data_IF_899571495108
#
_entry.id   IF_899571495108
#
_cell.length_a   1.000
_cell.length_b   1.000
_cell.length_c   1.000
_cell.angle_alpha   90.00
_cell.angle_beta   90.00
_cell.angle_gamma   90.00
#
_symmetry.space_group_name_H-M   'P 1'
#
loop_
_entity.id
_entity.type
_entity.pdbx_description
1 polymer ?
#
# COMPACT_ATOMS: atom_id res chain seq x y z
N UNK A 1 12.67 13.14 14.04
CA UNK A 1 12.42 12.32 12.74
C UNK A 1 12.11 12.94 11.48
N UNK A 2 12.76 13.19 10.60
CA UNK A 2 12.09 14.18 9.53
C UNK A 2 12.47 13.26 8.41
N UNK A 3 13.24 12.04 7.99
CA UNK A 3 13.20 11.31 7.17
C UNK A 3 13.86 9.65 7.40
N UNK A 4 13.08 8.92 6.77
CA UNK A 4 13.86 7.76 7.39
C UNK A 4 13.26 6.25 6.30
N UNK A 5 13.55 5.25 6.54
CA UNK A 5 13.09 4.11 6.04
C UNK A 5 13.72 2.94 6.85
N UNK A 6 13.02 1.75 6.56
CA UNK A 6 13.38 0.74 6.68
C UNK A 6 13.31 -0.77 5.53
N UNK A 7 13.75 -1.53 6.29
CA UNK A 7 13.94 -3.10 5.32
C UNK A 7 13.16 -4.10 6.57
N UNK A 8 11.85 -4.51 5.96
CA UNK A 8 10.95 -5.51 6.94
C UNK A 8 11.02 -7.18 6.50
N UNK A 9 11.09 -7.91 7.08
CA UNK A 9 11.78 -9.27 6.37
C UNK A 9 10.61 -10.21 7.33
N UNK A 10 10.34 -11.20 6.09
CA UNK A 10 9.36 -12.75 6.79
C UNK A 10 10.58 -13.96 6.95
N UNK A 11 9.71 -15.01 7.70
CA UNK A 11 10.76 -15.92 7.78
C UNK A 11 10.47 -16.70 6.31
N UNK A 12 9.46 -16.47 5.38
CA UNK A 12 9.14 -16.93 4.07
C UNK A 12 9.97 -16.02 2.92
N UNK A 13 10.51 -15.53 3.22
CA UNK A 13 11.92 -14.83 2.35
C UNK A 13 11.45 -13.95 1.30
N UNK A 14 9.73 -13.38 2.07
CA UNK A 14 9.73 -12.23 1.59
C UNK A 14 10.16 -10.93 2.06
N UNK A 15 10.33 -9.66 1.51
CA UNK A 15 10.92 -8.58 2.14
C UNK A 15 9.80 -7.63 1.88
N UNK A 16 9.81 -6.53 1.96
CA UNK A 16 9.51 -5.23 1.78
C UNK A 16 10.48 -4.09 2.37
N UNK A 17 10.39 -2.89 1.47
CA UNK A 17 11.10 -1.57 1.75
C UNK A 17 10.46 -0.10 2.04
N UNK A 18 10.36 0.43 3.12
CA UNK A 18 9.60 1.72 2.83
C UNK A 18 10.31 3.04 3.30
N UNK A 19 9.84 4.09 3.15
CA UNK A 19 10.66 4.97 2.93
C UNK A 19 9.41 7.06 3.06
N UNK A 20 10.14 7.56 4.42
CA UNK A 20 9.46 8.73 4.06
C UNK A 20 9.75 10.12 4.77
N UNK A 21 9.69 10.73 4.07
CA UNK A 21 10.70 12.10 4.52
C UNK A 21 9.99 14.01 4.24
N UNK A 22 10.26 14.45 5.12
CA UNK A 22 9.59 15.92 5.28
C UNK A 22 10.70 16.47 4.28
N UNK A 23 11.60 16.22 3.74
CA UNK A 23 12.58 17.10 3.03
C UNK A 23 12.79 16.49 1.30
N UNK A 24 11.94 15.66 1.45
CA UNK A 24 11.94 15.11 -0.18
C UNK A 24 10.41 15.67 -0.98
N UNK A 25 10.35 15.24 -2.16
CA UNK A 25 9.68 15.17 -3.30
C UNK A 25 8.54 14.41 -2.61
N UNK A 26 7.38 14.64 -2.71
CA UNK A 26 6.07 13.85 -1.89
C UNK A 26 5.85 13.10 -3.13
N UNK A 27 5.75 11.45 -2.71
CA UNK A 27 5.78 10.19 -3.61
C UNK A 27 4.93 9.48 -2.80
N UNK A 28 3.93 8.66 -3.78
CA UNK A 28 3.40 7.67 -3.15
C UNK A 28 3.24 6.29 -4.17
N UNK A 29 4.25 6.10 -4.13
CA UNK A 29 4.44 4.89 -5.03
C UNK A 29 4.63 4.33 -4.04
N UNK A 30 3.45 3.07 -4.75
CA UNK A 30 4.05 1.24 -3.99
C UNK A 30 4.08 0.60 -5.14
N UNK A 31 5.21 -0.36 -5.12
CA UNK A 31 6.00 -1.69 -6.19
C UNK A 31 5.90 -2.40 -5.35
N UNK A 32 5.00 -4.08 -5.68
CA UNK A 32 4.92 -5.37 -5.27
C UNK A 32 5.10 -6.08 -6.29
N UNK A 33 6.38 -7.41 -6.19
CA UNK A 33 7.17 -8.00 -7.10
C UNK A 33 6.36 -9.29 -6.54
N UNK A 34 6.03 -10.00 -7.48
CA UNK A 34 5.65 -11.63 -6.88
C UNK A 34 6.73 -12.31 -8.31
N UNK A 35 6.42 -14.00 -8.28
CA UNK A 35 6.93 -14.85 -9.03
C UNK A 35 6.36 -14.85 -10.32
N UNK A 36 5.62 -13.89 -10.43
CA UNK A 36 4.65 -14.44 -11.95
C UNK A 36 4.20 -12.85 -12.49
N UNK A 37 4.73 -11.84 -11.78
CA UNK A 37 4.52 -10.61 -11.81
C UNK A 37 4.72 -9.32 -10.95
N UNK A 38 4.59 -8.31 -11.32
CA UNK A 38 4.64 -6.62 -10.74
C UNK A 38 3.23 -5.87 -10.54
N UNK A 39 2.89 -5.15 -9.61
CA UNK A 39 2.02 -4.55 -9.55
C UNK A 39 2.85 -3.16 -8.96
N UNK A 40 2.27 -2.01 -9.70
CA UNK A 40 2.85 -0.85 -9.59
C UNK A 40 1.95 0.23 -9.52
N UNK A 41 1.53 1.36 -8.68
CA UNK A 41 1.10 2.72 -8.14
C UNK A 41 1.77 3.59 -8.00
N UNK A 42 1.42 4.83 -8.47
CA UNK A 42 2.20 6.12 -8.10
C UNK A 42 1.35 7.49 -7.59
N UNK A 43 0.26 6.99 -7.15
CA UNK A 43 -0.65 7.74 -6.61
C UNK A 43 -1.17 6.86 -5.05
N UNK A 44 -0.82 5.87 -4.81
CA UNK A 44 -1.91 5.13 -3.82
C UNK A 44 -2.49 5.42 -2.52
N UNK A 45 -1.89 6.54 -1.87
CA UNK A 45 -1.92 7.17 -0.76
C UNK A 45 -2.99 8.34 -1.07
N UNK A 46 -2.84 8.50 -2.61
CA UNK A 46 -3.90 10.36 -2.94
C UNK A 46 -3.82 9.96 -3.72
N UNK A 47 -4.93 9.42 -4.90
CA UNK A 47 -5.38 10.01 -6.40
C UNK A 47 -4.64 10.70 -7.36
N UNK A 48 -4.44 11.09 -8.43
CA UNK A 48 -4.39 12.20 -9.12
C UNK A 48 -4.96 13.08 -9.23
N UNK A 49 -6.55 12.41 -9.26
CA UNK A 49 -8.00 13.07 -10.33
C UNK A 49 -8.55 12.71 -8.81
N UNK A 50 -9.29 14.00 -8.28
CA UNK A 50 -10.21 13.06 -6.71
C UNK A 50 -11.57 13.37 -7.48
N UNK A 51 -11.52 14.37 -8.19
CA UNK A 51 -12.99 15.40 -8.50
C UNK A 51 -13.92 14.46 -9.29
N UNK A 52 -13.55 13.28 -10.73
CA UNK A 52 -14.03 12.64 -11.48
C UNK A 52 -13.51 10.62 -11.16
N UNK A 53 -12.82 11.15 -10.63
CA UNK A 53 -11.46 10.40 -10.49
C UNK A 53 -11.18 8.95 -10.11
N UNK A 54 -10.83 8.59 -11.32
CA UNK A 54 -10.26 7.00 -11.86
C UNK A 54 -9.01 6.45 -11.04
N UNK A 55 -9.15 5.64 -10.13
CA UNK A 55 -7.73 4.98 -9.68
C UNK A 55 -6.66 4.64 -10.91
N UNK A 56 -5.83 4.63 -10.98
CA UNK A 56 -4.46 4.33 -12.25
C UNK A 56 -3.33 3.07 -11.22
N UNK A 57 -3.63 1.95 -11.82
CA UNK A 57 -2.20 0.87 -11.58
C UNK A 57 -1.62 0.26 -12.87
N UNK A 58 -0.20 -0.25 -12.72
CA UNK A 58 0.30 -0.83 -13.93
C UNK A 58 0.14 -2.32 -13.10
N UNK A 59 -0.04 -2.86 -13.95
CA UNK A 59 -0.12 -4.75 -13.87
C UNK A 59 1.12 -5.00 -15.19
N UNK A 60 1.57 -6.06 -14.41
CA UNK A 60 2.52 -7.01 -15.47
C UNK A 60 2.81 -8.42 -15.55
N UNK A 61 1.77 -9.30 -15.54
CA UNK A 61 1.82 -10.61 -15.63
C UNK A 61 2.33 -11.68 -16.37
N UNK A 62 3.09 -12.86 -16.89
CA UNK A 62 3.03 -13.97 -17.06
C UNK A 62 3.87 -13.15 -18.46
N UNK A 63 5.03 -12.31 -18.68
CA UNK A 63 5.37 -11.59 -19.94
C UNK A 63 5.78 -12.17 -20.69
N UNK A 64 5.89 -11.99 -21.90
CA UNK A 64 6.28 -13.21 -23.09
C UNK A 64 7.62 -12.63 -23.28
N UNK A 65 8.64 -12.70 -22.91
CA UNK A 65 10.03 -12.12 -23.88
C UNK A 65 9.95 -12.79 -24.71
N UNK A 66 9.23 -13.55 -25.21
CA UNK A 66 9.63 -13.81 -27.17
C UNK A 66 9.10 -12.85 -27.87
N UNK A 67 8.47 -11.99 -27.52
CA UNK A 67 7.14 -11.03 -28.27
C UNK A 67 7.50 -9.69 -27.91
N UNK A 68 8.74 -9.05 -27.84
CA UNK A 68 9.06 -8.09 -27.53
C UNK A 68 9.24 -6.76 -28.66
N UNK A 69 8.76 -6.23 -28.69
CA UNK A 69 8.00 -4.58 -29.83
C UNK A 69 10.25 -4.80 -30.07
N UNK A 70 10.48 -4.79 -31.30
CA UNK A 70 11.67 -3.73 -31.69
C UNK A 70 11.76 -2.68 -30.78
N UNK A 71 13.19 -2.06 -30.20
CA UNK A 71 13.37 -1.10 -29.62
C UNK A 71 12.78 -1.22 -27.82
N UNK A 72 12.36 -2.13 -27.72
CA UNK A 72 12.05 -2.59 -26.00
C UNK A 72 13.14 -3.91 -25.82
N UNK A 73 13.21 -3.80 -24.29
CA UNK A 73 14.03 -4.66 -23.71
C UNK A 73 12.90 -5.74 -22.42
N UNK A 74 11.63 -5.17 -22.49
CA UNK A 74 10.67 -5.89 -22.13
C UNK A 74 9.29 -5.59 -22.34
N UNK A 75 8.47 -6.26 -22.33
CA UNK A 75 6.98 -6.10 -22.82
C UNK A 75 6.58 -4.38 -22.16
N UNK A 76 5.51 -4.15 -22.42
CA UNK A 76 4.85 -3.05 -21.81
C UNK A 76 3.65 -3.65 -20.45
N UNK A 77 4.18 -2.94 -19.70
CA UNK A 77 3.10 -3.00 -18.14
C UNK A 77 1.16 -2.68 -19.15
N UNK A 78 0.53 -4.16 -18.01
CA UNK A 78 -0.56 -3.30 -18.57
C UNK A 78 -0.91 -2.27 -17.58
N UNK A 79 -1.78 -1.43 -18.23
CA UNK A 79 -2.16 0.30 -17.31
C UNK A 79 -4.24 -0.21 -17.07
N UNK A 80 -4.30 -0.09 -15.82
CA UNK A 80 -5.60 -0.44 -15.67
C UNK A 80 -6.17 0.76 -15.26
N UNK A 81 -7.45 1.62 -15.21
CA UNK A 81 -8.22 2.55 -14.52
C UNK A 81 -9.26 2.17 -13.85
N UNK A 82 -9.43 2.60 -13.01
CA UNK A 82 -10.90 2.17 -12.00
C UNK A 82 -11.61 3.51 -11.54
N UNK A 83 -12.76 3.41 -12.19
CA UNK A 83 -13.80 4.64 -11.78
C UNK A 83 -14.18 4.53 -10.50
N UNK A 84 -14.38 5.74 -10.24
CA UNK A 84 -14.67 5.85 -8.89
C UNK A 84 -15.88 6.79 -8.81
N UNK A 85 -16.79 6.58 -8.37
CA UNK A 85 -18.47 7.54 -8.00
C UNK A 85 -18.32 8.71 -6.97
N UNK A 86 -17.54 8.24 -5.93
CA UNK A 86 -16.97 9.53 -4.90
C UNK A 86 -15.76 9.57 -4.30
N UNK A 87 -14.74 10.34 -3.93
CA UNK A 87 -14.00 10.44 -3.32
C UNK A 87 -13.50 9.26 -2.53
N UNK A 88 -12.00 8.86 -1.81
CA UNK A 88 -12.08 7.77 -1.09
C UNK A 88 -12.55 7.93 0.00
N UNK A 89 -12.24 9.13 0.91
CA UNK A 89 -12.40 9.55 2.41
C UNK A 89 -13.95 9.77 2.46
N UNK A 90 -14.74 9.94 1.70
CA UNK A 90 -16.43 9.33 1.12
C UNK A 90 -16.82 8.28 1.66
N UNK A 91 -16.41 7.58 1.32
CA UNK A 91 -16.33 5.95 1.01
C UNK A 91 -15.99 5.47 2.23
N UNK A 92 -14.93 6.37 3.06
CA UNK A 92 -14.29 5.23 4.27
C UNK A 92 -15.82 5.98 5.28
N UNK A 93 -15.39 7.31 5.44
CA UNK A 93 -16.66 7.50 5.84
C UNK A 93 -18.41 6.95 6.01
N UNK A 94 -18.62 6.79 4.61
CA UNK A 94 -19.83 5.63 4.80
C UNK A 94 -20.02 4.53 4.92
N UNK A 95 -18.57 3.87 5.04
CA UNK A 95 -18.42 2.29 5.36
C UNK A 95 -18.57 2.58 6.56
N UNK A 96 -17.81 3.52 7.48
CA UNK A 96 -18.05 3.70 9.41
C UNK A 96 -19.54 3.74 9.63
N UNK A 97 -20.15 4.69 8.99
CA UNK A 97 -21.38 4.68 9.40
C UNK A 97 -22.78 3.64 9.17
N UNK A 98 -22.12 2.57 8.13
CA UNK A 98 -22.91 1.73 7.78
C UNK A 98 -22.31 0.71 8.86
N UNK A 99 -21.32 0.45 8.96
CA UNK A 99 -20.48 -0.70 10.55
C UNK A 99 -22.03 -0.10 11.26
N UNK A 100 -21.55 1.07 12.25
CA UNK A 100 -22.35 1.66 13.29
C UNK A 100 -23.84 1.38 13.08
N UNK A 101 -24.36 1.28 12.07
CA UNK A 101 -25.79 1.14 11.68
C UNK A 101 -26.29 -0.37 11.91
N UNK A 102 -25.15 -1.15 11.44
CA UNK A 102 -25.27 -2.63 12.19
C UNK A 102 -25.15 -3.02 13.07
N UNK A 103 -24.39 -2.27 13.89
CA UNK A 103 -24.61 -2.58 15.11
C UNK A 103 -25.79 -2.44 16.18
N UNK A 104 -25.93 -1.18 15.79
CA UNK A 104 -26.84 -0.30 16.92
C UNK A 104 -28.17 -1.16 16.20
N UNK A 105 -28.45 -1.49 14.86
CA UNK A 105 -30.13 -1.78 14.50
C UNK A 105 -29.81 -3.09 13.93
N UNK A 106 -28.69 -3.80 13.38
CA UNK A 106 -28.99 -5.26 13.21
C UNK A 106 -28.30 -6.31 14.17
N UNK A 107 -28.09 -6.04 14.90
CA UNK A 107 -26.83 -6.74 16.56
C UNK A 107 -26.02 -7.81 15.80
N UNK A 108 -25.30 -6.62 14.55
CA UNK A 108 -23.81 -7.08 14.60
C UNK A 108 -22.93 -7.07 15.55
N UNK A 109 -21.27 -7.56 15.49
CA UNK A 109 -20.43 -7.03 16.23
C UNK A 109 -19.58 -6.33 15.44
N UNK A 110 -18.68 -5.43 16.51
CA UNK A 110 -17.71 -4.72 15.54
C UNK A 110 -16.75 -5.40 15.02
N UNK A 111 -16.32 -5.51 13.55
CA UNK A 111 -15.34 -5.94 12.67
C UNK A 111 -13.94 -5.43 13.52
N UNK A 112 -13.32 -6.62 13.71
CA UNK A 112 -11.96 -6.68 14.37
C UNK A 112 -10.92 -6.28 13.30
N UNK A 113 -10.99 -6.38 12.16
CA UNK A 113 -9.99 -6.16 11.33
C UNK A 113 -9.70 -5.06 10.97
N UNK A 114 -10.34 -3.75 11.41
CA UNK A 114 -9.47 -2.67 11.15
C UNK A 114 -8.70 -2.28 12.40
N UNK A 115 -9.00 -2.80 13.49
CA UNK A 115 -8.51 -2.81 14.75
C UNK A 115 -6.97 -3.73 15.03
N UNK A 116 -7.24 -5.16 14.35
CA UNK A 116 -5.79 -5.76 14.20
C UNK A 116 -4.53 -4.93 12.73
N UNK A 117 -5.31 -4.77 11.83
CA UNK A 117 -4.61 -3.66 11.01
C UNK A 117 -3.64 -2.36 11.67
N UNK A 118 -4.89 -1.55 12.24
CA UNK A 118 -4.19 -0.42 13.05
C UNK A 118 -3.38 -0.56 13.91
N UNK A 119 -3.20 -1.79 14.66
CA UNK A 119 -2.54 -2.40 15.73
C UNK A 119 -0.85 -3.32 14.89
N UNK A 120 -1.16 -3.77 14.26
CA UNK A 120 -0.17 -4.52 13.50
C UNK A 120 0.96 -3.08 12.40
N UNK A 121 0.19 -2.44 11.92
CA UNK A 121 0.82 -1.07 11.80
C UNK A 121 1.52 -0.16 13.03
N UNK A 122 0.82 -0.01 13.57
CA UNK A 122 1.26 0.65 15.11
C UNK A 122 2.95 -0.36 15.78
N UNK A 123 2.74 -1.49 15.17
CA UNK A 123 3.89 -2.09 15.86
C UNK A 123 5.17 -2.00 15.01
N UNK A 124 4.57 -2.57 13.87
CA UNK A 124 5.85 -1.93 12.64
C UNK A 124 6.58 -0.94 12.61
N UNK A 125 5.93 0.39 13.07
CA UNK A 125 6.39 1.82 13.20
C UNK A 125 7.18 1.76 14.52
N UNK A 126 6.95 1.63 15.27
CA UNK A 126 7.46 1.34 16.88
C UNK A 126 8.21 0.64 16.93
N UNK A 127 8.41 -0.80 15.95
CA UNK A 127 10.02 -1.24 15.63
C UNK A 127 11.02 -0.34 14.92
N UNK A 128 10.57 0.22 13.72
CA UNK A 128 10.97 1.28 13.36
C UNK A 128 11.74 2.09 13.95
N UNK A 129 10.89 2.83 14.83
CA UNK A 129 11.68 4.05 15.76
C UNK A 129 12.31 3.51 16.42
N UNK A 130 12.46 2.35 17.30
CA UNK A 130 13.37 1.49 18.29
C UNK A 130 14.39 1.43 17.68
N UNK A 131 14.46 1.06 16.20
CA UNK A 131 16.17 0.30 15.45
C UNK A 131 16.75 1.87 15.43
N UNK A 132 16.26 2.60 14.78
CA UNK A 132 16.39 4.18 15.08
C UNK A 132 17.52 4.62 16.26
N UNK A 133 16.59 4.45 17.49
CA UNK A 133 16.84 4.41 18.83
C UNK A 133 18.25 3.65 19.55
N UNK A 134 18.04 2.84 18.78
CA UNK A 134 19.60 1.58 18.72
C UNK A 134 20.43 1.88 18.36
N UNK A 135 20.63 2.86 17.56
CA UNK A 135 21.95 3.16 16.15
C UNK A 135 21.38 2.20 15.00
N UNK A 136 20.31 1.64 14.71
CA UNK A 136 20.01 1.11 13.45
C UNK A 136 20.50 -0.36 13.95
N UNK A 137 20.15 -1.00 15.19
CA UNK A 137 19.86 -2.04 15.17
C UNK A 137 17.96 -3.21 14.61
N UNK A 138 19.05 -4.46 14.39
CA UNK A 138 17.41 -5.56 14.11
C UNK A 138 16.62 -5.27 15.24
N UNK A 139 15.42 -5.45 14.95
CA UNK A 139 14.50 -5.08 16.22
C UNK A 139 13.21 -6.89 15.88
N UNK A 140 13.35 -7.33 16.37
CA UNK A 140 12.53 -8.39 16.32
C UNK A 140 11.08 -8.37 16.60
N UNK A 141 10.00 -8.28 15.53
CA UNK A 141 8.35 -8.32 15.78
C UNK A 141 8.07 -9.50 16.31
N UNK A 142 7.51 -9.70 17.30
CA UNK A 142 6.92 -10.79 18.33
C UNK A 142 5.34 -10.76 18.32
#
# INVERSE_FOLDING_TARGET
MISCGSSLHWEDGRSATFHCSFLSYVTFDVTALGTKGCLRLHDFTLPFEENFGYGTFCEASEMDYGKIQAGRWCPKPNEHVVETEVPQEVLMVKKFAELVYNIKFCGEKPLKEWSVVNRKTQIVLNAVKESIQRNYQLVDIK
#
